data_IF_205163075623
#
_entry.id   IF_205163075623
#
_cell.length_a   1.000
_cell.length_b   1.000
_cell.length_c   1.000
_cell.angle_alpha   90.00
_cell.angle_beta   90.00
_cell.angle_gamma   90.00
#
_symmetry.space_group_name_H-M   'P 1'
#
loop_
_entity.id
_entity.type
_entity.pdbx_description
1 polymer ?
#
# COMPACT_ATOMS: atom_id res chain seq x y z
N UNK A 1 -23.92 14.72 4.69
CA UNK A 1 -24.45 14.31 3.69
C UNK A 1 -25.88 14.39 3.05
N UNK A 2 -25.59 14.86 1.40
CA UNK A 2 -27.07 15.14 1.18
C UNK A 2 -28.02 13.55 1.15
N UNK A 3 -29.07 13.77 1.23
CA UNK A 3 -30.18 12.53 0.79
C UNK A 3 -30.92 12.51 -0.62
N UNK A 4 -30.57 13.49 -1.36
CA UNK A 4 -31.13 13.82 -2.61
C UNK A 4 -29.98 13.62 -3.70
N UNK A 5 -30.48 12.81 -4.37
CA UNK A 5 -29.79 11.95 -6.15
C UNK A 5 -29.42 13.53 -6.76
N UNK A 6 -28.19 13.52 -7.48
CA UNK A 6 -28.03 14.92 -8.24
C UNK A 6 -28.38 14.45 -9.31
N UNK A 7 -29.12 13.21 -10.05
CA UNK A 7 -29.12 12.75 -10.96
C UNK A 7 -30.15 13.61 -11.79
N UNK A 8 -30.03 14.32 -13.17
CA UNK A 8 -30.20 15.49 -14.26
C UNK A 8 -30.88 16.60 -13.59
N UNK A 9 -29.22 17.16 -12.41
CA UNK A 9 -29.78 18.35 -11.90
C UNK A 9 -28.63 19.70 -13.37
N UNK A 10 -29.42 20.13 -13.31
CA UNK A 10 -29.04 21.43 -14.38
C UNK A 10 -27.20 21.99 -13.87
N UNK A 11 -27.46 21.67 -12.23
CA UNK A 11 -26.47 22.93 -11.77
C UNK A 11 -25.02 21.48 -11.62
N UNK A 12 -25.21 20.84 -11.68
CA UNK A 12 -24.07 19.76 -12.23
C UNK A 12 -23.81 19.62 -13.39
N UNK A 13 -24.72 19.44 -14.20
CA UNK A 13 -24.18 19.44 -15.94
C UNK A 13 -23.59 20.34 -16.49
N UNK A 14 -24.33 21.93 -16.11
CA UNK A 14 -23.10 22.89 -16.28
C UNK A 14 -22.22 23.28 -15.09
N UNK A 15 -21.85 22.33 -14.35
CA UNK A 15 -20.30 22.71 -13.33
C UNK A 15 -19.38 22.84 -14.09
N UNK A 16 -18.59 24.25 -13.48
CA UNK A 16 -17.47 24.40 -14.16
C UNK A 16 -16.28 24.31 -12.81
N UNK A 17 -15.69 23.26 -13.59
CA UNK A 17 -13.94 23.37 -12.47
C UNK A 17 -13.20 23.89 -11.82
N UNK A 18 -12.91 23.98 -10.34
CA UNK A 18 -12.24 24.65 -9.66
C UNK A 18 -10.86 24.13 -9.20
N UNK A 19 -10.20 24.53 -9.15
CA UNK A 19 -8.58 23.92 -8.72
C UNK A 19 -8.55 23.91 -7.51
N UNK A 20 -8.55 25.41 -7.01
CA UNK A 20 -8.30 25.63 -5.62
C UNK A 20 -9.58 24.95 -4.71
N UNK A 21 -9.93 23.96 -4.94
CA UNK A 21 -10.41 22.95 -3.70
C UNK A 21 -9.85 22.51 -2.72
N UNK A 22 -10.52 21.97 -1.72
CA UNK A 22 -9.85 21.45 -0.30
C UNK A 22 -9.34 19.30 -1.08
N UNK A 23 -10.05 19.26 -1.62
CA UNK A 23 -10.05 17.50 -2.36
C UNK A 23 -8.99 17.73 -3.52
N UNK A 24 -8.59 18.87 -4.18
CA UNK A 24 -7.86 19.08 -5.25
C UNK A 24 -6.65 19.24 -4.87
N UNK A 25 -6.50 19.96 -3.74
CA UNK A 25 -5.27 20.23 -2.74
C UNK A 25 -4.73 18.87 -2.36
N UNK A 26 -5.66 18.05 -1.39
CA UNK A 26 -5.18 17.10 -1.18
C UNK A 26 -5.02 15.72 -2.18
N UNK A 27 -5.55 15.92 -2.88
CA UNK A 27 -4.94 14.65 -4.14
C UNK A 27 -3.89 15.20 -4.83
N UNK A 28 -3.09 16.39 -4.66
CA UNK A 28 -2.14 16.93 -5.12
C UNK A 28 -0.64 16.53 -4.24
N UNK A 29 -1.22 16.31 -3.00
CA UNK A 29 -0.27 16.01 -1.74
C UNK A 29 0.61 14.60 -2.28
N UNK A 30 0.15 13.07 -2.90
CA UNK A 30 0.52 12.13 -3.62
C UNK A 30 1.59 12.53 -4.12
N UNK A 31 1.64 13.84 -4.92
CA UNK A 31 2.54 13.68 -6.10
C UNK A 31 3.75 13.53 -5.36
N UNK A 32 4.18 14.63 -4.84
CA UNK A 32 5.07 15.05 -4.02
C UNK A 32 5.73 13.39 -3.42
N UNK A 33 5.53 12.17 -2.73
CA UNK A 33 5.97 11.44 -2.41
C UNK A 33 5.85 10.47 -3.46
N UNK A 34 5.00 10.08 -4.35
CA UNK A 34 5.29 9.40 -5.53
C UNK A 34 6.18 9.45 -6.78
N UNK A 35 6.34 10.99 -7.00
CA UNK A 35 7.62 11.07 -7.77
C UNK A 35 8.78 10.76 -7.51
N UNK A 36 9.17 10.71 -6.27
CA UNK A 36 10.56 10.02 -6.00
C UNK A 36 10.31 8.40 -5.18
N UNK A 37 9.09 8.05 -5.13
CA UNK A 37 9.09 6.52 -5.43
C UNK A 37 9.17 5.66 -6.42
N UNK A 38 8.32 6.22 -7.61
CA UNK A 38 8.97 5.75 -8.79
C UNK A 38 10.03 5.99 -9.67
N UNK A 39 10.94 6.92 -9.05
CA UNK A 39 12.69 6.88 -9.48
C UNK A 39 13.19 5.86 -8.81
N UNK A 40 12.62 5.67 -7.36
CA UNK A 40 13.45 4.93 -6.28
C UNK A 40 13.60 3.45 -6.77
N UNK A 41 12.03 3.49 -7.05
CA UNK A 41 11.36 1.70 -7.84
C UNK A 41 12.36 1.65 -9.18
N UNK A 42 12.11 2.21 -9.97
CA UNK A 42 13.09 2.51 -11.22
C UNK A 42 14.52 1.88 -11.11
N UNK A 43 15.37 2.54 -10.36
CA UNK A 43 16.65 1.87 -10.01
C UNK A 43 16.74 0.36 -9.09
N UNK A 44 15.67 0.19 -8.36
CA UNK A 44 15.72 -1.25 -7.79
C UNK A 44 15.55 -2.35 -9.09
N UNK A 45 14.46 -1.51 -10.35
CA UNK A 45 14.56 -2.79 -11.35
C UNK A 45 15.42 -2.56 -11.75
N UNK A 46 15.93 -1.66 -12.25
CA UNK A 46 17.44 -1.51 -13.04
C UNK A 46 18.63 -2.47 -12.49
N UNK A 47 18.60 -1.76 -10.94
CA UNK A 47 19.60 -2.69 -10.45
C UNK A 47 19.58 -4.57 -10.66
N UNK A 48 18.09 -4.54 -10.22
CA UNK A 48 17.74 -6.31 -10.12
C UNK A 48 17.58 -6.68 -11.77
N UNK A 49 17.39 -5.97 -12.53
CA UNK A 49 17.71 -6.42 -13.83
C UNK A 49 19.21 -7.10 -14.90
N UNK A 50 20.19 -5.80 -13.83
CA UNK A 50 21.56 -5.63 -14.49
C UNK A 50 21.79 -6.95 -13.80
N UNK A 51 21.65 -7.33 -12.40
CA UNK A 51 22.40 -8.81 -11.45
C UNK A 51 21.41 -9.61 -12.26
N UNK A 52 20.22 -9.97 -12.85
CA UNK A 52 19.87 -11.26 -13.52
C UNK A 52 20.64 -11.28 -14.71
N UNK A 53 21.06 -10.33 -15.10
CA UNK A 53 21.91 -10.34 -16.68
C UNK A 53 23.40 -10.14 -16.06
N UNK A 54 24.26 -9.49 -15.06
CA UNK A 54 25.42 -10.21 -14.81
C UNK A 54 26.10 -11.28 -14.40
N UNK A 55 24.73 -12.00 -13.19
CA UNK A 55 24.81 -13.32 -12.22
C UNK A 55 25.42 -14.54 -13.51
N UNK A 56 24.85 -14.31 -14.79
CA UNK A 56 25.04 -15.40 -15.47
C UNK A 56 27.18 -16.09 -15.30
N UNK A 57 27.67 -14.63 -14.99
CA UNK A 57 29.05 -14.72 -14.87
C UNK A 57 29.80 -15.09 -13.81
N UNK A 58 31.01 -16.03 -13.34
CA UNK A 58 31.19 -16.24 -11.93
C UNK A 58 30.97 -16.60 -11.29
N UNK A 59 31.16 -17.92 -10.83
CA UNK A 59 31.69 -18.43 -9.01
C UNK A 59 30.60 -18.45 -8.03
N UNK A 60 29.51 -19.40 -8.57
CA UNK A 60 28.89 -20.12 -7.13
C UNK A 60 28.36 -21.74 -7.94
N UNK A 61 29.08 -22.64 -7.39
CA UNK A 61 28.14 -24.04 -7.42
C UNK A 61 26.83 -23.68 -8.16
N UNK A 62 26.45 -23.98 -9.89
CA UNK A 62 25.46 -23.24 -10.01
C UNK A 62 24.46 -24.05 -10.04
N UNK A 63 24.17 -25.32 -9.64
CA UNK A 63 23.31 -26.65 -9.72
C UNK A 63 22.66 -26.46 -7.93
N UNK A 64 23.53 -25.85 -7.26
CA UNK A 64 22.73 -25.83 -5.88
C UNK A 64 22.00 -24.69 -5.75
N UNK A 65 22.69 -23.71 -6.44
CA UNK A 65 22.08 -22.21 -6.42
C UNK A 65 20.38 -22.19 -7.08
N UNK A 66 20.35 -23.16 -8.48
CA UNK A 66 19.69 -22.87 -8.87
C UNK A 66 18.60 -24.16 -8.61
N UNK A 67 18.51 -24.95 -7.79
CA UNK A 67 18.11 -25.66 -7.36
C UNK A 67 17.49 -25.01 -5.79
N UNK A 68 17.82 -24.12 -5.35
CA UNK A 68 17.48 -23.50 -4.17
C UNK A 68 16.50 -22.14 -5.01
N UNK A 69 16.80 -21.60 -5.73
CA UNK A 69 16.11 -20.59 -6.27
C UNK A 69 14.92 -21.10 -7.15
N UNK A 70 15.13 -21.91 -7.94
CA UNK A 70 13.97 -23.01 -8.52
C UNK A 70 12.99 -23.57 -7.63
N UNK A 71 13.04 -24.17 -6.77
CA UNK A 71 12.34 -24.21 -5.30
C UNK A 71 11.68 -23.19 -4.64
N UNK A 72 12.14 -22.71 -4.20
CA UNK A 72 11.98 -20.89 -3.95
C UNK A 72 10.43 -20.66 -5.15
N UNK A 73 11.46 -20.78 -6.22
CA UNK A 73 10.13 -19.84 -7.47
C UNK A 73 8.78 -21.13 -7.62
N UNK A 74 9.48 -21.82 -7.31
CA UNK A 74 8.16 -23.49 -7.70
C UNK A 74 7.10 -23.39 -6.05
N UNK A 75 7.47 -22.59 -5.14
CA UNK A 75 6.92 -22.80 -4.25
C UNK A 75 6.01 -21.58 -4.08
N UNK A 76 6.24 -20.24 -4.79
CA UNK A 76 6.01 -18.95 -4.72
C UNK A 76 4.83 -19.10 -6.14
N UNK A 77 5.30 -20.00 -7.36
CA UNK A 77 4.00 -20.02 -8.07
C UNK A 77 3.07 -21.06 -7.88
N UNK A 78 3.41 -21.75 -6.85
CA UNK A 78 2.34 -22.65 -6.76
C UNK A 78 1.33 -21.87 -5.63
N UNK A 79 2.19 -21.12 -4.56
CA UNK A 79 1.19 -20.68 -3.51
C UNK A 79 0.41 -19.54 -4.46
N UNK A 80 0.98 -18.73 -5.65
CA UNK A 80 0.18 -17.92 -6.13
C UNK A 80 -0.95 -18.66 -6.79
N UNK A 81 -0.61 -19.82 -7.34
CA UNK A 81 -1.72 -20.42 -8.32
C UNK A 81 -3.09 -20.58 -7.67
N UNK A 82 -2.33 -21.10 -6.31
CA UNK A 82 -3.49 -21.58 -4.76
C UNK A 82 -4.39 -20.24 -5.13
N UNK A 83 -3.50 -18.84 -4.33
CA UNK A 83 -3.94 -17.84 -3.63
C UNK A 83 -4.64 -17.10 -4.76
N UNK A 84 -4.89 -17.15 -6.65
CA UNK A 84 -5.00 -16.38 -7.22
C UNK A 84 -6.94 -16.64 -7.27
N UNK A 85 -7.24 -17.88 -7.50
CA UNK A 85 -9.07 -17.70 -7.00
C UNK A 85 -9.24 -17.42 -5.91
N UNK A 86 -8.76 -17.27 -4.61
CA UNK A 86 -9.23 -16.90 -3.37
C UNK A 86 -9.99 -15.53 -3.45
N UNK A 87 -8.12 -14.75 -4.44
CA UNK A 87 -8.00 -13.37 -4.06
C UNK A 87 -9.52 -12.92 -5.08
N UNK A 88 -10.14 -13.55 -6.68
CA UNK A 88 -11.03 -12.89 -6.79
C UNK A 88 -12.50 -13.67 -6.35
N UNK A 89 -12.32 -14.96 -5.83
CA UNK A 89 -13.63 -15.01 -4.83
C UNK A 89 -14.10 -14.17 -3.45
N UNK A 90 -13.14 -14.16 -3.01
CA UNK A 90 -13.33 -13.23 -1.53
C UNK A 90 -13.82 -12.12 -1.80
N UNK A 91 -13.48 -11.12 -2.58
CA UNK A 91 -14.67 -9.85 -2.89
C UNK A 91 -16.22 -10.19 -3.10
N UNK A 92 -16.71 -11.14 -3.65
CA UNK A 92 -17.86 -11.29 -3.74
C UNK A 92 -18.06 -12.23 -2.61
N UNK A 93 -18.16 -12.53 -1.57
CA UNK A 93 -18.63 -12.69 -0.82
C UNK A 93 -19.18 -11.80 0.14
N UNK A 94 -18.39 -10.34 0.60
CA UNK A 94 -18.05 -9.05 1.04
C UNK A 94 -19.58 -8.33 0.04
N UNK A 95 -18.97 -8.70 -1.16
CA UNK A 95 -19.95 -7.55 -2.29
C UNK A 95 -21.30 -8.07 -2.43
N UNK A 96 -21.89 -9.42 -2.29
CA UNK A 96 -23.13 -9.76 -2.67
C UNK A 96 -24.10 -8.84 -2.05
N UNK A 97 -24.24 -8.57 -1.11
CA UNK A 97 -25.11 -7.37 -0.80
C UNK A 97 -25.48 -6.44 -1.69
N UNK A 98 -24.70 -5.95 -2.82
CA UNK A 98 -24.64 -5.21 -3.79
C UNK A 98 -26.11 -5.44 -4.91
N UNK A 99 -25.63 -6.78 -5.09
CA UNK A 99 -26.83 -7.17 -6.01
C UNK A 99 -28.14 -6.99 -5.14
N UNK A 100 -29.37 -6.84 -5.76
CA UNK A 100 -29.31 -6.06 -7.05
C UNK A 100 -29.75 -4.16 -6.72
N UNK A 101 -28.46 -3.57 -5.35
CA UNK A 101 -28.84 -2.14 -4.94
C UNK A 101 -28.64 -1.56 -6.52
N UNK A 102 -29.26 -0.27 -6.10
CA UNK A 102 -29.26 0.72 -6.65
C UNK A 102 -28.49 1.50 -6.64
N UNK A 103 -27.51 2.05 -7.84
CA UNK A 103 -26.27 2.89 -7.49
C UNK A 103 -26.57 4.61 -7.08
N UNK A 104 -26.91 5.23 -6.47
CA UNK A 104 -26.86 7.05 -7.12
C UNK A 104 -26.11 7.74 -6.76
N UNK A 105 -26.05 8.98 -7.70
CA UNK A 105 -25.03 9.73 -6.86
C UNK A 105 -25.29 11.25 -5.83
N UNK A 106 -24.69 11.37 -4.94
CA UNK A 106 -24.87 12.37 -4.10
C UNK A 106 -23.98 13.72 -4.21
N UNK A 107 -24.05 14.58 -3.31
CA UNK A 107 -23.26 15.43 -3.11
C UNK A 107 -22.63 15.36 -1.85
N UNK A 108 -21.09 15.09 -1.90
CA UNK A 108 -20.24 15.04 -0.69
C UNK A 108 -20.31 16.52 0.09
N UNK A 109 -21.27 16.19 1.62
CA UNK A 109 -21.08 17.71 1.92
C UNK A 109 -19.75 17.57 3.19
N UNK A 110 -19.49 18.79 3.86
CA UNK A 110 -18.60 18.92 5.05
C UNK A 110 -17.68 20.15 4.04
N UNK A 111 -16.32 19.37 4.32
CA UNK A 111 -15.22 20.53 4.28
C UNK A 111 -15.19 20.40 2.22
N UNK A 112 -15.76 19.84 1.90
CA UNK A 112 -16.21 19.45 -0.09
C UNK A 112 -17.18 20.18 -0.36
N UNK A 113 -16.34 21.18 -1.45
CA UNK A 113 -17.14 21.94 -2.33
C UNK A 113 -18.49 21.39 -3.07
N UNK A 114 -19.18 22.40 -3.63
CA UNK A 114 -19.85 22.18 -4.51
C UNK A 114 -19.41 21.31 -5.69
N UNK A 115 -19.93 20.18 -6.30
CA UNK A 115 -19.26 19.31 -7.44
C UNK A 115 -18.57 17.80 -6.98
N UNK A 116 -18.06 18.25 -5.70
CA UNK A 116 -17.66 17.06 -4.98
C UNK A 116 -18.45 16.07 -4.94
N UNK A 117 -18.68 14.70 -5.59
CA UNK A 117 -19.53 13.93 -5.95
C UNK A 117 -18.96 12.30 -5.09
N UNK A 118 -20.08 11.90 -4.63
CA UNK A 118 -20.28 10.23 -4.03
C UNK A 118 -21.09 9.38 -4.62
N UNK A 119 -20.51 8.23 -4.65
CA UNK A 119 -21.75 7.07 -4.73
C UNK A 119 -22.19 6.36 -3.77
N UNK A 120 -23.49 6.55 -4.20
CA UNK A 120 -24.48 5.54 -2.97
C UNK A 120 -25.27 4.60 -3.34
N UNK A 121 -25.50 3.74 -2.63
CA UNK A 121 -26.40 2.59 -2.83
C UNK A 121 -27.03 2.07 -2.17
N UNK A 122 -28.35 1.99 -2.59
CA UNK A 122 -29.46 1.55 -1.79
C UNK A 122 -30.29 0.04 -2.22
N UNK A 123 -31.32 0.00 -1.20
CA UNK A 123 -31.75 -1.51 -1.88
C UNK A 123 -30.94 -2.54 -1.70
N UNK A 124 -30.39 -2.99 -1.13
CA UNK A 124 -29.17 -3.90 -0.96
C UNK A 124 -29.97 -4.94 -0.12
N UNK A 125 -29.99 -5.98 -0.93
CA UNK A 125 -29.92 -7.90 -0.63
C UNK A 125 -30.20 -7.74 0.95
N UNK A 126 -30.89 -8.37 1.37
CA UNK A 126 -31.48 -9.02 3.30
C UNK A 126 -31.46 -7.36 3.44
N UNK A 127 -31.33 -6.41 3.37
CA UNK A 127 -31.16 -4.59 4.20
C UNK A 127 -29.72 -4.67 4.59
N UNK A 128 -28.68 -6.13 4.23
CA UNK A 128 -27.43 -5.65 4.88
C UNK A 128 -26.75 -4.42 4.08
N UNK A 129 -26.02 -3.15 4.91
CA UNK A 129 -25.36 -2.00 4.47
C UNK A 129 -23.80 -3.12 4.41
N UNK A 130 -23.60 -2.79 3.14
CA UNK A 130 -22.02 -2.58 2.61
C UNK A 130 -21.36 -2.48 4.08
N UNK A 131 -21.22 -1.49 4.11
CA UNK A 131 -20.39 -1.00 5.54
C UNK A 131 -20.35 -2.00 6.98
N UNK A 132 -21.21 -2.69 6.74
CA UNK A 132 -21.30 -3.51 8.03
C UNK A 132 -20.68 -4.61 7.74
N UNK A 133 -20.32 -5.54 6.31
CA UNK A 133 -19.57 -6.37 6.24
C UNK A 133 -17.77 -5.79 6.05
N UNK A 134 -18.23 -4.52 5.61
CA UNK A 134 -16.53 -4.02 5.11
C UNK A 134 -16.05 -3.98 6.44
N UNK A 135 -16.20 -3.48 7.62
CA UNK A 135 -16.28 -3.56 9.42
C UNK A 135 -15.57 -4.92 9.51
N UNK A 136 -16.45 -5.91 9.64
CA UNK A 136 -16.18 -7.00 9.53
C UNK A 136 -14.90 -7.47 9.08
N UNK A 137 -14.48 -7.55 7.89
CA UNK A 137 -13.12 -7.46 6.61
C UNK A 137 -12.55 -7.16 7.35
N UNK A 138 -12.20 -5.78 7.45
CA UNK A 138 -11.07 -4.76 7.93
C UNK A 138 -10.75 -5.48 9.02
N UNK A 139 -11.60 -5.71 10.52
CA UNK A 139 -11.24 -5.98 11.77
C UNK A 139 -10.65 -7.55 11.59
N UNK A 140 -11.10 -8.33 10.68
CA UNK A 140 -10.57 -9.94 10.52
C UNK A 140 -9.09 -9.73 9.98
N UNK A 141 -8.96 -8.51 9.07
CA UNK A 141 -7.37 -8.47 8.38
C UNK A 141 -6.56 -7.71 9.68
N UNK A 142 -7.20 -6.70 10.01
CA UNK A 142 -6.28 -6.23 11.38
C UNK A 142 -5.92 -6.99 11.94
N UNK A 143 -6.82 -7.85 13.03
CA UNK A 143 -6.49 -8.78 13.72
C UNK A 143 -5.52 -10.07 13.26
N UNK A 144 -5.56 -10.44 12.13
CA UNK A 144 -4.38 -11.78 11.49
C UNK A 144 -2.92 -10.54 11.37
N UNK A 145 -3.12 -9.49 10.61
CA UNK A 145 -1.91 -8.43 10.74
C UNK A 145 -1.23 -8.24 12.00
N UNK A 146 -2.42 -7.69 13.31
CA UNK A 146 -1.34 -7.71 14.03
C UNK A 146 -1.10 -8.82 14.83
N UNK A 147 -1.61 -10.21 14.47
CA UNK A 147 -0.88 -11.41 15.46
C UNK A 147 0.20 -11.43 14.53
N UNK A 148 0.19 -11.58 13.38
CA UNK A 148 1.41 -12.02 12.30
C UNK A 148 2.92 -11.16 12.92
N UNK A 149 2.35 -10.09 12.81
CA UNK A 149 3.64 -8.97 13.58
C UNK A 149 3.92 -9.29 15.00
N UNK A 150 3.51 -9.49 15.86
CA UNK A 150 3.58 -10.26 17.33
C UNK A 150 4.59 -11.47 17.39
N UNK A 151 4.12 -12.48 16.34
CA UNK A 151 5.04 -13.71 15.73
C UNK A 151 6.15 -13.20 15.17
N UNK A 152 6.07 -12.95 14.16
CA UNK A 152 6.93 -11.99 13.36
C UNK A 152 7.99 -11.39 14.22
N UNK A 153 7.47 -10.80 15.21
CA UNK A 153 8.57 -9.71 16.44
C UNK A 153 9.30 -11.12 17.79
N UNK A 154 8.25 -11.75 18.13
CA UNK A 154 8.91 -12.73 19.17
C UNK A 154 9.93 -13.70 18.08
N UNK A 155 9.88 -14.08 17.07
CA UNK A 155 10.71 -14.67 16.52
C UNK A 155 12.09 -13.86 16.04
N UNK A 156 11.72 -12.81 15.87
CA UNK A 156 13.04 -12.11 15.31
C UNK A 156 13.68 -11.86 16.80
N UNK A 157 13.16 -11.40 18.36
CA UNK A 157 13.85 -11.34 19.50
C UNK A 157 14.39 -12.62 19.68
N UNK A 158 13.90 -13.67 19.16
CA UNK A 158 14.65 -14.92 19.65
C UNK A 158 15.91 -15.39 19.04
N UNK A 159 15.55 -14.66 17.31
CA UNK A 159 16.74 -14.74 16.63
C UNK A 159 17.49 -13.81 17.09
N UNK A 160 17.60 -12.65 16.94
CA UNK A 160 18.31 -11.20 17.94
C UNK A 160 19.19 -11.59 18.91
N UNK A 161 19.01 -12.56 19.78
CA UNK A 161 19.71 -13.55 21.23
C UNK A 161 20.90 -14.15 20.57
N UNK A 162 20.57 -14.74 19.44
CA UNK A 162 21.50 -15.66 19.28
C UNK A 162 22.52 -15.73 17.56
N UNK A 163 22.22 -14.62 17.16
CA UNK A 163 22.90 -13.90 16.02
C UNK A 163 23.64 -12.82 15.72
N UNK A 164 24.95 -12.67 15.49
CA UNK A 164 25.80 -11.66 15.31
C UNK A 164 26.27 -10.91 13.95
N UNK A 165 25.33 -11.44 13.07
CA UNK A 165 25.63 -10.94 11.33
C UNK A 165 24.44 -9.86 11.11
N UNK A 166 25.24 -8.63 10.78
CA UNK A 166 24.43 -6.94 10.77
C UNK A 166 23.22 -7.00 9.40
N UNK A 167 24.14 -7.80 8.16
CA UNK A 167 23.00 -8.23 7.13
C UNK A 167 21.93 -8.73 7.32
N UNK A 168 22.05 -9.39 8.12
CA UNK A 168 20.86 -10.53 8.04
C UNK A 168 19.47 -10.16 8.41
N UNK A 169 20.48 -9.39 10.17
CA UNK A 169 19.73 -8.63 11.25
C UNK A 169 18.76 -7.13 10.15
N UNK A 170 19.35 -6.74 9.47
CA UNK A 170 19.16 -5.25 8.44
C UNK A 170 17.92 -5.61 7.58
N UNK A 171 18.39 -7.70 6.96
CA UNK A 171 16.75 -8.06 6.01
C UNK A 171 15.23 -8.12 7.04
N UNK A 172 15.95 -8.64 8.53
CA UNK A 172 14.76 -9.11 9.11
C UNK A 172 14.12 -7.71 9.79
N UNK A 173 15.25 -6.58 10.15
CA UNK A 173 14.62 -4.91 10.43
C UNK A 173 13.36 -4.34 8.97
N UNK A 174 14.10 -4.80 7.79
CA UNK A 174 13.30 -4.57 6.60
C UNK A 174 11.92 -4.96 6.40
N UNK A 175 12.00 -6.63 6.74
CA UNK A 175 10.45 -7.04 6.49
C UNK A 175 9.49 -6.74 7.68
N UNK A 176 10.34 -6.70 9.02
CA UNK A 176 9.23 -6.02 10.25
C UNK A 176 8.76 -4.47 9.58
N UNK A 177 8.94 -3.40 9.36
CA UNK A 177 9.23 -2.34 8.77
C UNK A 177 8.03 -2.24 7.59
N UNK A 178 8.57 -3.71 6.64
CA UNK A 178 6.98 -3.85 5.32
C UNK A 178 5.73 -4.54 6.12
N UNK A 179 5.92 -5.77 7.31
CA UNK A 179 4.40 -5.72 7.70
C UNK A 179 3.40 -5.18 8.56
N UNK A 180 4.37 -4.17 9.44
CA UNK A 180 4.53 -2.99 10.03
C UNK A 180 3.18 -1.31 9.18
N UNK A 181 4.22 -1.66 7.68
CA UNK A 181 3.52 -0.33 7.26
C UNK A 181 2.21 -0.69 6.58
N UNK A 182 2.03 -2.13 6.48
CA UNK A 182 0.41 -2.97 6.12
C UNK A 182 -0.70 -2.59 7.14
N UNK A 183 -0.51 -2.27 8.44
CA UNK A 183 -1.40 -2.05 9.25
C UNK A 183 -2.14 -0.68 9.33
N UNK A 184 -1.00 0.57 8.80
CA UNK A 184 -1.93 1.88 8.40
C UNK A 184 -2.54 1.99 7.16
N UNK A 185 -2.88 1.22 6.18
CA UNK A 185 -4.24 0.32 5.72
C UNK A 185 -5.14 0.00 6.51
N UNK A 186 -4.85 -0.52 6.79
CA UNK A 186 -6.34 -1.40 7.92
C UNK A 186 -6.64 -0.47 8.95
N UNK A 187 -5.70 0.24 9.74
CA UNK A 187 -6.20 1.57 10.53
C UNK A 187 -6.88 2.63 10.02
N UNK A 188 -6.52 3.28 8.73
CA UNK A 188 -7.32 4.40 8.57
C UNK A 188 -8.43 3.73 7.11
N UNK A 189 -8.75 2.62 6.82
CA UNK A 189 -9.67 2.07 6.42
C UNK A 189 -11.31 1.69 7.80
N UNK A 190 -10.61 1.32 8.66
CA UNK A 190 -11.53 1.34 10.53
C UNK A 190 -11.88 2.59 10.58
N UNK A 191 -11.25 3.56 10.86
CA UNK A 191 -11.38 5.10 11.49
C UNK A 191 -12.71 5.34 10.84
N UNK A 192 -12.33 5.14 9.10
CA UNK A 192 -13.18 5.34 8.42
C UNK A 192 -14.68 5.31 8.15
N UNK A 193 -14.72 3.51 8.42
CA UNK A 193 -16.22 2.89 8.38
C UNK A 193 -16.88 3.12 9.58
N UNK A 194 -15.62 3.13 10.75
CA UNK A 194 -16.87 3.43 11.97
C UNK A 194 -17.01 4.53 12.09
N UNK A 195 -16.53 5.57 11.68
CA UNK A 195 -17.10 6.85 11.59
C UNK A 195 -17.96 7.26 10.87
N UNK A 196 -18.61 6.36 9.73
CA UNK A 196 -19.25 6.36 8.58
C UNK A 196 -20.98 5.72 8.98
N UNK A 197 -20.16 4.45 9.97
CA UNK A 197 -21.33 3.80 10.62
C UNK A 197 -22.22 4.83 11.56
N UNK A 198 -21.46 5.53 12.63
CA UNK A 198 -22.11 6.30 13.85
C UNK A 198 -21.95 7.63 13.40
N UNK A 199 -21.36 8.70 12.95
CA UNK A 199 -21.92 10.02 12.21
C UNK A 199 -21.61 10.06 11.20
N UNK A 200 -22.40 10.07 9.95
CA UNK A 200 -22.19 9.99 8.68
C UNK A 200 -21.21 11.72 8.00
N UNK A 201 -21.81 12.92 8.36
CA UNK A 201 -21.31 14.06 8.70
C UNK A 201 -19.54 14.15 8.78
N UNK A 202 -19.28 13.58 9.86
CA UNK A 202 -18.04 13.39 10.40
C UNK A 202 -16.85 12.44 9.36
N UNK A 203 -17.85 11.56 9.14
CA UNK A 203 -16.74 10.44 8.11
C UNK A 203 -16.38 11.25 6.75
N UNK A 204 -16.89 12.21 6.55
CA UNK A 204 -16.71 13.21 5.15
C UNK A 204 -14.99 14.10 5.39
N UNK A 205 -14.64 14.39 6.95
CA UNK A 205 -13.46 14.67 6.64
C UNK A 205 -12.34 13.71 6.68
N UNK A 206 -12.61 12.49 7.20
CA UNK A 206 -11.64 11.51 7.60
C UNK A 206 -11.50 10.66 6.26
N UNK A 207 -12.14 10.89 5.02
CA UNK A 207 -12.18 9.90 3.92
C UNK A 207 -11.39 10.57 3.35
N UNK A 208 -10.57 11.51 3.35
CA UNK A 208 -9.27 12.08 2.45
C UNK A 208 -7.80 11.04 3.39
N UNK A 209 -7.91 10.35 4.68
CA UNK A 209 -7.14 10.47 5.14
C UNK A 209 -6.64 8.54 4.55
N UNK A 210 -7.48 8.48 3.48
CA UNK A 210 -8.14 7.04 3.14
C UNK A 210 -7.06 6.56 1.96
N UNK A 211 -6.46 7.07 1.27
CA UNK A 211 -5.33 7.18 0.76
C UNK A 211 -3.62 7.56 0.89
N UNK A 212 -3.85 8.03 1.73
CA UNK A 212 -2.50 8.54 2.04
C UNK A 212 -2.42 6.94 3.23
N UNK A 213 -2.96 6.29 4.14
CA UNK A 213 -2.91 5.01 4.48
C UNK A 213 -2.75 4.01 3.54
N UNK A 214 -3.54 3.79 2.69
CA UNK A 214 -3.20 2.71 1.40
C UNK A 214 -1.74 3.13 0.82
N UNK A 215 -1.01 4.03 0.89
CA UNK A 215 -0.02 4.89 0.04
C UNK A 215 1.02 4.48 0.85
N UNK A 216 1.06 4.47 2.16
CA UNK A 216 2.12 4.20 3.27
C UNK A 216 2.52 2.41 3.19
N UNK A 217 1.98 1.53 2.09
CA UNK A 217 2.73 0.31 2.20
C UNK A 217 3.32 0.54 0.68
N UNK A 218 2.89 0.89 -0.20
CA UNK A 218 3.31 1.41 -1.28
C UNK A 218 4.54 2.20 -1.37
N UNK A 219 4.69 3.03 -0.72
CA UNK A 219 5.91 3.97 -0.23
C UNK A 219 6.80 3.90 0.58
N UNK A 220 6.49 3.31 1.72
CA UNK A 220 7.74 2.57 2.86
C UNK A 220 8.28 1.81 2.20
N UNK A 221 7.71 0.52 1.26
CA UNK A 221 8.07 -0.73 1.51
C UNK A 221 9.67 -0.07 0.13
N UNK A 222 9.14 0.51 -0.72
CA UNK A 222 10.51 0.20 -1.30
C UNK A 222 11.50 1.28 -1.04
N UNK A 223 11.27 2.10 -0.33
CA UNK A 223 12.22 2.93 0.42
C UNK A 223 12.91 2.23 1.27
N UNK A 224 12.64 1.38 2.27
CA UNK A 224 13.14 0.97 3.05
C UNK A 224 13.86 -0.25 2.52
N UNK A 225 13.35 -0.76 1.18
CA UNK A 225 14.29 -1.83 0.73
C UNK A 225 15.17 -1.31 0.07
N UNK A 226 15.44 -0.32 -0.98
CA UNK A 226 15.80 0.77 -1.33
C UNK A 226 17.41 1.25 -0.26
N UNK A 227 16.85 1.29 1.08
CA UNK A 227 17.57 2.42 2.12
C UNK A 227 18.67 0.62 2.61
N UNK A 228 18.03 -0.36 2.62
CA UNK A 228 18.70 -1.47 3.55
C UNK A 228 19.45 -2.55 2.94
N UNK A 229 19.04 -2.46 1.44
CA UNK A 229 19.64 -3.88 0.50
C UNK A 229 21.40 -3.08 0.35
N UNK A 230 22.25 -4.13 0.91
CA UNK A 230 23.36 -4.02 0.11
C UNK A 230 24.29 -3.30 -1.01
N UNK A 231 23.29 -3.99 -1.95
CA UNK A 231 23.73 -3.33 -2.97
C UNK A 231 23.60 -2.15 -4.17
N UNK A 232 23.11 -1.30 -3.07
CA UNK A 232 22.53 0.15 -3.41
C UNK A 232 23.64 1.02 -2.20
N UNK A 233 23.76 0.31 -1.32
CA UNK A 233 24.89 1.19 -0.45
C UNK A 233 26.69 1.34 -0.43
N UNK A 234 27.00 0.59 -1.52
CA UNK A 234 28.02 0.24 -2.19
C UNK A 234 28.31 1.63 -3.39
N UNK A 235 27.15 1.81 -3.99
CA UNK A 235 26.71 2.74 -4.78
C UNK A 235 26.30 4.18 -4.28
N UNK A 236 26.09 4.37 -2.72
CA UNK A 236 26.77 5.62 -2.14
C UNK A 236 27.53 6.15 -1.58
N UNK A 237 28.55 4.90 -0.88
CA UNK A 237 29.43 5.21 -0.60
C UNK A 237 30.65 5.34 -1.59
N UNK A 238 30.52 4.45 -2.60
CA UNK A 238 31.51 4.97 -3.73
C UNK A 238 31.01 6.40 -4.32
N UNK A 239 30.76 6.52 -4.84
CA UNK A 239 30.03 8.14 -5.39
C UNK A 239 30.55 9.13 -4.25
N UNK A 240 30.62 8.82 -3.24
CA UNK A 240 30.89 10.09 -1.89
C UNK A 240 31.72 10.17 -1.96
N UNK A 241 33.11 8.77 -1.71
CA UNK A 241 34.35 8.71 -2.11
C UNK A 241 34.88 9.65 -3.19
N UNK A 242 34.40 9.39 -4.25
CA UNK A 242 34.86 9.61 -5.50
C UNK A 242 34.41 11.64 -5.74
N UNK A 243 33.64 11.96 -4.97
CA UNK A 243 33.24 13.34 -4.90
C UNK A 243 34.35 13.90 -3.79
N UNK A 244 34.77 13.38 -2.54
CA UNK A 244 35.98 14.17 -1.62
C UNK A 244 37.50 13.65 -2.58
N UNK A 245 37.62 12.86 -3.41
CA UNK A 245 38.71 12.91 -3.98
C UNK A 245 38.74 13.45 -5.39
N UNK A 246 37.48 14.07 -5.89
CA UNK A 246 37.46 15.47 -6.87
C UNK A 246 37.72 16.64 -6.53
N UNK A 247 37.26 17.23 -5.07
CA UNK A 247 37.53 17.89 -4.28
C UNK A 247 38.78 18.03 -3.20
N UNK A 248 39.56 17.52 -3.38
CA UNK A 248 40.76 17.30 -2.59
C UNK A 248 41.61 17.44 -4.17
N UNK A 249 41.54 17.58 -5.22
CA UNK A 249 42.80 17.44 -6.42
C UNK A 249 42.36 18.84 -7.21
N UNK A 250 41.37 19.65 -6.74
CA UNK A 250 40.88 21.27 -6.94
C UNK A 250 41.52 22.49 -5.85
N UNK A 251 42.35 21.71 -5.44
CA UNK A 251 43.14 22.66 -4.47
C UNK A 251 44.53 22.60 -4.17
#
# INVERSE_FOLDING_TARGET
>A
MNNVSIQGDVRYINYEFDWFTFPVLCASIPLIYLLPTIFVMTEIVRVYCRQLITKRDELMNPHVFFVIVLSQLMICEKIVKISTPFVFIYPLLFTFTLIPALGFCRQLLGPYQFGAIYIFFSGNWFNLKLANLLVLNVVFFLFLSTAANILLYWKLKTIRNKRKSVKLQRAESSLTFTTLSMLSAYITNLIFVIMFIIHPPLSTYVVALRPFGNDCDIVLVPWIFYLTHPAFKKKLFSNEVSRVRTLHTTI
#
